data_IF_122852177681
#
_entry.id   IF_122852177681
#
_cell.length_a   1.000
_cell.length_b   1.000
_cell.length_c   1.000
_cell.angle_alpha   90.00
_cell.angle_beta   90.00
_cell.angle_gamma   90.00
#
_symmetry.space_group_name_H-M   'P 1'
#
loop_
_entity.id
_entity.type
_entity.pdbx_description
1 polymer ?
#
# COMPACT_ATOMS: atom_id res chain seq x y z
N UNK A 1 11.83 27.30 -1.18
CA UNK A 1 13.14 27.14 -0.17
C UNK A 1 13.17 27.86 1.01
N UNK A 2 12.35 27.77 2.30
CA UNK A 2 12.50 28.87 3.25
C UNK A 2 13.19 27.63 4.30
N UNK A 3 14.47 27.94 4.24
CA UNK A 3 14.81 26.70 5.56
C UNK A 3 14.24 27.68 6.82
N UNK A 4 14.22 26.54 7.67
CA UNK A 4 13.70 26.67 9.14
C UNK A 4 14.62 27.62 9.76
N UNK A 5 14.63 28.68 10.19
CA UNK A 5 15.65 30.05 10.69
C UNK A 5 16.39 28.80 11.99
N UNK A 6 17.12 29.63 12.19
CA UNK A 6 17.99 28.41 13.71
C UNK A 6 17.21 29.14 14.75
N UNK A 7 16.48 30.45 14.85
CA UNK A 7 15.09 30.68 16.00
C UNK A 7 14.21 30.19 15.92
N UNK A 8 13.93 29.24 14.55
CA UNK A 8 12.51 28.03 15.03
C UNK A 8 13.49 26.84 15.42
N UNK A 9 14.30 26.24 14.98
CA UNK A 9 15.15 25.17 15.65
C UNK A 9 15.60 25.65 17.25
N UNK A 10 15.60 26.25 17.58
CA UNK A 10 16.05 26.45 18.85
C UNK A 10 14.57 26.23 19.99
N UNK A 11 13.79 26.87 19.46
CA UNK A 11 12.00 26.92 19.94
C UNK A 11 11.21 25.34 20.12
N UNK A 12 12.09 24.76 19.44
CA UNK A 12 11.41 23.20 18.65
C UNK A 12 12.31 22.59 19.82
N UNK A 13 13.30 22.80 20.36
CA UNK A 13 13.87 21.44 20.90
C UNK A 13 13.22 21.44 22.59
N UNK A 14 12.95 22.70 23.64
CA UNK A 14 12.15 22.51 24.69
C UNK A 14 10.73 22.06 24.61
N UNK A 15 9.89 21.88 23.48
CA UNK A 15 8.83 21.08 23.50
C UNK A 15 8.91 19.79 23.19
N UNK A 16 10.04 19.45 22.16
CA UNK A 16 10.20 17.70 22.00
C UNK A 16 11.05 17.29 23.32
N UNK A 17 11.99 17.78 24.10
CA UNK A 17 12.35 17.53 25.46
C UNK A 17 10.75 17.23 26.74
N UNK A 18 10.07 18.63 26.22
CA UNK A 18 8.91 18.32 27.76
C UNK A 18 7.69 16.89 26.88
N UNK A 19 8.05 17.10 25.54
CA UNK A 19 6.78 16.02 25.38
C UNK A 19 7.21 14.19 25.33
N UNK A 20 8.88 14.28 25.54
CA UNK A 20 9.43 12.80 25.98
C UNK A 20 9.51 12.51 27.31
N UNK A 21 9.34 13.92 28.41
CA UNK A 21 9.42 13.94 29.54
C UNK A 21 8.18 13.24 30.40
N UNK A 22 6.78 13.75 29.47
CA UNK A 22 5.34 13.29 29.29
C UNK A 22 5.18 12.06 29.02
N UNK A 23 6.09 11.14 28.24
CA UNK A 23 5.58 9.90 27.93
C UNK A 23 6.49 9.23 28.58
N UNK A 24 7.50 9.64 29.30
CA UNK A 24 8.49 8.81 30.09
C UNK A 24 7.73 8.71 31.31
N UNK A 25 7.22 9.94 31.77
CA UNK A 25 6.04 9.39 33.04
C UNK A 25 5.17 8.42 32.93
N UNK A 26 4.14 8.55 31.91
CA UNK A 26 2.95 7.74 31.88
C UNK A 26 3.44 6.24 31.40
N UNK A 27 4.76 5.98 31.13
CA UNK A 27 5.46 4.59 30.78
C UNK A 27 5.51 4.27 32.20
N UNK A 28 6.04 4.82 33.71
CA UNK A 28 6.51 4.62 35.06
C UNK A 28 4.88 4.76 35.65
N UNK A 29 3.64 4.76 35.19
CA UNK A 29 2.53 4.98 36.01
C UNK A 29 1.62 3.48 35.82
N UNK A 30 2.36 3.23 34.36
CA UNK A 30 1.18 1.82 34.10
C UNK A 30 1.61 0.34 34.35
N UNK A 31 3.18 0.60 35.06
CA UNK A 31 3.78 -1.30 35.76
C UNK A 31 3.45 -1.55 36.69
N UNK A 32 2.59 -1.49 38.09
CA UNK A 32 2.00 -1.96 39.13
C UNK A 32 1.66 -3.19 38.80
N UNK A 33 0.75 -3.61 37.56
CA UNK A 33 -0.54 -4.89 37.53
C UNK A 33 -0.14 -5.48 36.95
N UNK A 34 0.44 -5.49 35.82
CA UNK A 34 0.93 -6.63 35.03
C UNK A 34 1.91 -7.73 35.32
N UNK A 35 3.03 -6.91 36.38
CA UNK A 35 4.16 -7.84 37.14
C UNK A 35 3.15 -8.55 38.30
N UNK A 36 2.03 -8.92 38.81
CA UNK A 36 1.39 -9.46 39.64
C UNK A 36 0.72 -10.78 39.04
N UNK A 37 0.43 -10.42 37.64
CA UNK A 37 -0.45 -11.75 37.14
C UNK A 37 1.16 -12.90 36.48
N UNK A 38 2.02 -12.30 35.87
CA UNK A 38 2.83 -12.88 35.76
C UNK A 38 3.35 -13.78 36.82
N UNK A 39 3.40 -13.08 37.95
CA UNK A 39 4.15 -13.76 39.22
C UNK A 39 2.99 -15.13 39.85
N UNK A 40 1.87 -14.74 39.77
CA UNK A 40 0.69 -15.71 39.84
C UNK A 40 0.63 -16.59 38.97
N UNK A 41 0.88 -16.35 37.72
CA UNK A 41 0.96 -18.08 37.26
C UNK A 41 2.00 -19.05 36.86
N UNK A 42 3.30 -18.16 37.34
CA UNK A 42 4.29 -19.22 38.39
C UNK A 42 4.38 -19.70 39.30
N UNK A 43 3.36 -19.17 40.80
CA UNK A 43 3.03 -20.17 41.84
C UNK A 43 2.56 -20.83 41.33
N UNK A 44 1.50 -20.73 40.36
CA UNK A 44 0.38 -21.83 40.39
C UNK A 44 1.18 -23.26 39.59
N UNK A 45 1.82 -22.61 38.93
CA UNK A 45 2.70 -24.18 38.03
C UNK A 45 3.69 -24.83 39.57
N UNK A 46 4.04 -24.17 39.93
CA UNK A 46 5.51 -24.90 40.83
C UNK A 46 4.19 -25.91 42.39
N UNK A 47 2.86 -25.25 42.59
CA UNK A 47 1.93 -26.14 43.54
C UNK A 47 1.43 -27.40 42.57
N UNK A 48 1.16 -27.16 41.35
CA UNK A 48 0.72 -28.21 40.55
C UNK A 48 2.06 -29.17 40.14
N UNK A 49 3.11 -29.29 40.47
CA UNK A 49 4.48 -29.98 40.57
C UNK A 49 4.46 -31.11 42.11
N UNK A 50 3.99 -30.18 42.87
CA UNK A 50 3.98 -31.05 44.16
C UNK A 50 2.73 -32.12 44.85
N UNK A 51 1.69 -31.97 43.81
CA UNK A 51 0.53 -33.05 44.13
C UNK A 51 1.20 -34.25 43.21
N UNK A 52 1.95 -34.57 42.71
CA UNK A 52 1.83 -35.77 41.91
C UNK A 52 3.38 -36.55 42.50
N UNK A 53 3.93 -36.54 43.57
CA UNK A 53 5.31 -36.97 43.74
C UNK A 53 5.06 -37.47 45.03
N UNK A 54 3.97 -38.46 45.00
CA UNK A 54 4.00 -39.45 46.17
C UNK A 54 3.91 -41.17 45.56
N UNK A 55 5.00 -42.02 46.23
CA UNK A 55 5.31 -43.21 45.43
C UNK A 55 5.00 -44.42 45.75
N UNK A 56 4.68 -45.15 45.29
CA UNK A 56 4.49 -46.85 45.34
C UNK A 56 5.74 -47.64 45.15
N UNK A 57 6.74 -48.35 46.20
CA UNK A 57 7.32 -49.05 46.15
C UNK A 57 7.32 -50.47 46.05
N UNK A 58 8.72 -50.97 45.02
CA UNK A 58 9.23 -51.98 45.39
C UNK A 58 8.92 -52.83 44.07
N UNK A 59 9.37 -53.68 43.08
CA UNK A 59 9.93 -54.74 42.53
C UNK A 59 11.32 -54.74 41.68
N UNK A 60 11.82 -55.92 42.00
CA UNK A 60 13.39 -56.39 41.79
C UNK A 60 13.29 -57.16 40.40
N UNK A 61 14.14 -56.81 39.33
CA UNK A 61 14.56 -58.23 38.39
C UNK A 61 14.47 -58.03 37.23
N UNK A 62 16.20 -58.57 36.85
CA UNK A 62 16.49 -58.62 35.25
C UNK A 62 17.00 -58.18 34.22
N UNK A 63 18.27 -57.83 34.80
CA UNK A 63 18.85 -57.64 33.38
C UNK A 63 18.89 -57.50 31.81
N UNK A 64 18.21 -57.50 30.85
CA UNK A 64 18.87 -57.54 29.45
C UNK A 64 19.38 -57.08 28.20
N UNK A 65 20.66 -56.86 28.32
CA UNK A 65 21.18 -56.16 27.27
C UNK A 65 20.43 -56.53 26.47
N UNK A 66 20.20 -55.07 25.39
CA UNK A 66 20.14 -54.97 24.06
C UNK A 66 19.95 -54.04 23.18
N UNK A 67 21.52 -53.69 22.68
CA UNK A 67 21.92 -52.44 21.79
C UNK A 67 20.85 -52.77 20.54
N UNK A 68 20.12 -51.48 20.90
CA UNK A 68 18.78 -50.80 19.42
C UNK A 68 20.16 -49.89 18.89
N UNK A 69 20.53 -49.89 17.59
CA UNK A 69 21.00 -48.49 17.17
C UNK A 69 20.20 -48.11 16.93
N UNK A 70 20.20 -46.52 17.22
CA UNK A 70 19.24 -45.55 16.74
C UNK A 70 19.59 -45.39 15.48
N UNK A 71 19.04 -45.05 14.25
CA UNK A 71 19.22 -44.51 12.99
C UNK A 71 18.66 -43.31 13.05
N UNK A 72 19.45 -42.48 12.53
CA UNK A 72 19.79 -41.19 12.34
C UNK A 72 18.30 -40.61 11.94
N UNK A 73 17.65 -39.59 12.79
CA UNK A 73 16.67 -39.16 12.40
C UNK A 73 16.72 -38.06 11.00
N UNK A 74 16.58 -38.37 9.83
CA UNK A 74 16.10 -37.93 8.86
C UNK A 74 15.20 -36.86 8.67
N UNK A 75 14.74 -35.82 9.11
CA UNK A 75 13.66 -35.28 8.98
C UNK A 75 13.07 -33.50 9.34
N UNK A 76 14.71 -33.37 10.21
CA UNK A 76 14.24 -32.23 10.78
C UNK A 76 14.90 -30.62 10.12
N UNK A 77 15.63 -30.99 9.20
CA UNK A 77 16.37 -30.09 8.31
C UNK A 77 15.54 -28.95 7.61
N UNK A 78 14.18 -30.15 6.83
CA UNK A 78 13.68 -29.32 6.00
C UNK A 78 12.42 -28.78 6.25
N UNK A 79 11.56 -29.19 7.49
CA UNK A 79 10.61 -28.33 8.15
C UNK A 79 11.40 -26.95 8.76
N UNK A 80 12.37 -26.78 8.94
CA UNK A 80 12.90 -25.28 9.37
C UNK A 80 13.24 -24.68 8.40
N UNK A 81 13.76 -25.19 7.00
CA UNK A 81 14.12 -24.10 5.92
C UNK A 81 12.52 -23.49 5.40
N UNK A 82 11.70 -24.32 5.71
CA UNK A 82 10.45 -24.02 5.16
C UNK A 82 9.59 -22.55 5.56
N UNK A 83 9.96 -22.97 7.25
CA UNK A 83 9.66 -21.95 8.44
C UNK A 83 9.98 -20.32 7.63
N UNK A 84 11.46 -20.77 8.17
CA UNK A 84 12.04 -19.19 7.57
C UNK A 84 12.09 -18.81 6.36
N UNK A 85 11.71 -19.64 5.19
CA UNK A 85 11.23 -19.01 3.86
C UNK A 85 10.11 -18.33 4.14
N UNK A 86 8.57 -19.32 4.62
CA UNK A 86 7.43 -18.44 4.81
C UNK A 86 7.87 -17.18 5.67
N UNK A 87 8.40 -16.89 6.77
CA UNK A 87 8.83 -15.66 7.66
C UNK A 87 9.73 -14.68 6.61
N UNK A 88 10.56 -15.06 5.58
CA UNK A 88 11.21 -13.99 4.67
C UNK A 88 9.93 -13.31 3.43
N UNK A 89 9.27 -14.45 3.13
CA UNK A 89 8.32 -13.79 2.23
C UNK A 89 6.95 -12.98 3.22
N UNK A 90 6.35 -13.79 4.36
CA UNK A 90 5.69 -12.75 4.69
C UNK A 90 6.49 -11.38 4.93
N UNK A 91 7.53 -10.90 5.31
CA UNK A 91 8.41 -9.67 5.46
C UNK A 91 8.77 -8.92 4.18
N UNK A 92 8.84 -9.51 3.37
CA UNK A 92 9.03 -8.72 2.02
C UNK A 92 7.73 -8.48 1.63
N UNK A 93 6.59 -9.43 1.84
CA UNK A 93 5.10 -8.93 1.01
C UNK A 93 4.55 -7.30 2.01
N UNK A 94 5.17 -7.51 3.42
CA UNK A 94 5.01 -6.43 4.36
C UNK A 94 5.51 -5.34 4.01
N UNK A 95 6.81 -5.52 3.67
CA UNK A 95 7.93 -4.32 3.01
C UNK A 95 7.06 -3.32 1.48
N UNK A 96 6.96 -4.42 0.47
CA UNK A 96 5.67 -4.02 -0.66
C UNK A 96 4.89 -3.48 -0.14
N UNK A 97 3.78 -4.05 0.84
CA UNK A 97 2.50 -3.84 1.01
C UNK A 97 1.59 -4.82 -0.14
N UNK A 98 1.97 -5.88 -0.79
CA UNK A 98 1.44 -6.07 -1.69
C UNK A 98 -0.32 -5.92 -1.76
N UNK A 99 -1.03 -5.86 -1.00
CA UNK A 99 -2.16 -5.33 -0.87
C UNK A 99 -2.79 -4.41 -1.73
N UNK A 100 -1.54 -3.36 -1.89
CA UNK A 100 -2.06 -1.79 -2.63
C UNK A 100 -1.51 -2.42 -3.88
N UNK A 101 -1.16 -3.03 -4.24
CA UNK A 101 -0.80 -3.30 -5.92
C UNK A 101 -2.03 -3.87 -6.42
N UNK A 102 -2.62 -3.63 -5.53
CA UNK A 102 -4.64 -4.30 -6.76
C UNK A 102 -5.36 -3.54 -7.90
N UNK A 103 -4.55 -1.64 -7.59
CA UNK A 103 -5.37 -1.06 -8.23
C UNK A 103 -4.25 -0.62 -9.06
N UNK A 104 -3.14 -1.02 -9.05
CA UNK A 104 -2.23 -0.64 -10.23
C UNK A 104 -2.49 -1.13 -11.40
N UNK A 105 -2.58 -2.65 -11.52
CA UNK A 105 -2.89 -3.41 -13.08
C UNK A 105 -3.86 -2.09 -13.36
N UNK A 106 -5.34 -1.89 -12.63
CA UNK A 106 -6.65 -0.88 -13.31
C UNK A 106 -5.53 0.24 -14.08
N UNK A 107 -4.73 1.06 -14.02
CA UNK A 107 -4.05 2.17 -14.64
C UNK A 107 -3.59 1.72 -15.90
N UNK A 108 -2.69 0.72 -16.45
CA UNK A 108 -1.83 -0.25 -17.51
C UNK A 108 -3.51 -0.77 -18.21
N UNK A 109 -4.32 -1.44 -17.64
CA UNK A 109 -6.08 -1.65 -18.61
C UNK A 109 -6.20 -0.52 -19.08
N UNK A 110 -6.83 0.76 -18.08
CA UNK A 110 -7.25 1.85 -18.77
C UNK A 110 -6.61 2.33 -20.14
N UNK A 111 -5.48 2.22 -19.99
CA UNK A 111 -4.39 2.69 -20.67
C UNK A 111 -4.61 2.22 -22.16
N UNK A 112 -4.56 1.05 -21.84
CA UNK A 112 -4.71 -0.13 -23.36
C UNK A 112 -5.79 -0.23 -23.83
N UNK A 113 -7.29 -0.22 -23.18
CA UNK A 113 -8.41 0.31 -23.43
C UNK A 113 -8.42 1.57 -24.48
N UNK A 114 -7.82 2.66 -23.94
CA UNK A 114 -7.93 4.24 -23.93
C UNK A 114 -7.11 4.19 -25.32
N UNK A 115 -6.34 3.72 -25.68
CA UNK A 115 -5.56 3.32 -27.05
C UNK A 115 -5.62 2.30 -27.72
N UNK A 116 -6.73 1.24 -27.67
CA UNK A 116 -7.50 0.31 -28.11
C UNK A 116 -6.10 -0.63 -28.68
N UNK A 117 -5.43 -1.18 -26.95
CA UNK A 117 -4.46 -2.22 -27.36
C UNK A 117 -4.40 -3.30 -26.02
N UNK A 118 -5.64 -3.18 -25.64
CA UNK A 118 -6.19 -4.31 -25.06
C UNK A 118 -5.38 -6.01 -25.93
N UNK A 119 -4.80 -6.39 -25.20
CA UNK A 119 -3.93 -7.46 -26.21
C UNK A 119 -3.10 -8.65 -24.85
N UNK A 120 -2.59 -9.57 -25.45
CA UNK A 120 -2.02 -10.38 -24.71
C UNK A 120 -0.75 -10.02 -23.95
N UNK A 121 -0.15 -8.59 -24.82
CA UNK A 121 0.91 -8.12 -23.74
C UNK A 121 0.67 -6.96 -22.38
N UNK A 122 -0.72 -6.96 -22.43
CA UNK A 122 -1.14 -5.87 -21.79
C UNK A 122 -0.90 -6.68 -20.06
N UNK A 123 -0.78 -7.76 -20.13
CA UNK A 123 -0.48 -8.73 -18.73
C UNK A 123 1.09 -8.21 -18.20
N UNK A 124 1.39 -8.50 -19.32
CA UNK A 124 3.19 -8.08 -19.04
C UNK A 124 3.43 -6.56 -18.60
N UNK A 125 2.79 -5.87 -19.32
CA UNK A 125 2.59 -4.30 -18.77
C UNK A 125 2.44 -4.34 -17.23
N UNK A 126 1.31 -4.82 -16.96
CA UNK A 126 0.47 -4.75 -15.75
C UNK A 126 1.65 -5.66 -14.63
N UNK A 127 1.93 -6.25 -15.09
CA UNK A 127 3.24 -6.86 -13.87
C UNK A 127 4.93 -6.06 -14.14
N UNK A 128 4.85 -5.42 -15.34
CA UNK A 128 6.14 -4.20 -15.03
C UNK A 128 5.52 -2.96 -13.95
N UNK A 129 4.36 -2.74 -14.38
CA UNK A 129 3.71 -1.44 -13.50
C UNK A 129 3.63 -2.19 -11.61
N UNK A 130 3.46 -3.30 -11.86
CA UNK A 130 3.39 -4.08 -10.39
C UNK A 130 4.84 -3.98 -9.70
N UNK A 131 5.72 -4.40 -10.63
CA UNK A 131 6.96 -4.66 -9.98
C UNK A 131 7.49 -3.43 -9.61
N UNK A 132 7.05 -1.91 -10.77
CA UNK A 132 7.87 -0.53 -10.33
C UNK A 132 7.05 0.20 -9.17
N UNK A 133 5.49 -0.22 -9.08
CA UNK A 133 4.95 -0.09 -7.40
C UNK A 133 5.48 -0.53 -6.09
N UNK A 134 5.95 -1.54 -6.09
CA UNK A 134 6.67 -2.69 -4.91
C UNK A 134 7.86 -2.22 -5.02
N UNK A 135 8.83 -1.98 -6.11
CA UNK A 135 10.16 -1.02 -5.71
C UNK A 135 9.78 0.29 -5.09
N UNK A 136 8.62 1.19 -5.47
CA UNK A 136 8.36 2.08 -4.77
C UNK A 136 7.96 2.36 -3.26
N UNK A 137 7.42 1.31 -2.85
CA UNK A 137 7.25 0.73 -1.86
C UNK A 137 8.05 0.37 -0.64
N UNK A 138 9.46 -0.38 -1.13
CA UNK A 138 10.44 -0.81 -0.81
C UNK A 138 11.51 0.44 -0.66
N UNK A 139 11.51 1.09 -1.59
CA UNK A 139 12.05 2.71 -1.34
C UNK A 139 11.88 3.64 -0.46
N UNK A 140 10.18 3.85 -0.41
CA UNK A 140 9.63 4.82 0.88
C UNK A 140 10.56 4.10 1.54
N UNK A 141 10.12 2.78 2.62
CA UNK A 141 10.42 2.38 3.65
C UNK A 141 11.92 2.32 3.86
N UNK A 142 13.04 1.77 2.87
CA UNK A 142 13.94 2.57 3.10
C UNK A 142 14.44 3.73 3.13
N UNK A 143 13.61 4.72 2.62
CA UNK A 143 13.82 6.22 2.94
C UNK A 143 13.44 6.83 4.15
N UNK A 144 12.56 6.13 4.55
CA UNK A 144 12.03 6.47 5.96
C UNK A 144 12.27 5.73 7.21
N UNK A 145 13.09 5.10 6.72
CA UNK A 145 14.11 3.85 7.94
C UNK A 145 14.02 4.41 9.10
N UNK A 146 14.83 5.92 9.26
CA UNK A 146 15.26 6.60 10.75
C UNK A 146 13.47 7.57 11.43
N UNK A 147 12.95 7.37 10.28
CA UNK A 147 11.92 8.07 11.06
C UNK A 147 10.62 7.25 11.64
N UNK A 148 10.69 5.80 11.29
CA UNK A 148 9.83 4.98 11.13
C UNK A 148 10.77 4.01 12.45
N UNK A 149 11.84 4.14 12.53
CA UNK A 149 12.13 3.79 13.91
C UNK A 149 11.70 4.59 15.16
N UNK A 150 11.19 5.98 14.79
CA UNK A 150 10.70 6.40 15.97
C UNK A 150 9.30 6.37 16.52
N UNK A 151 8.39 6.05 15.02
CA UNK A 151 7.01 6.72 14.52
C UNK A 151 6.38 5.03 14.56
N UNK A 152 6.88 4.01 14.34
CA UNK A 152 6.12 3.13 13.65
C UNK A 152 7.95 1.99 14.01
N UNK A 153 8.57 1.25 14.86
CA UNK A 153 9.06 0.39 15.50
C UNK A 153 9.10 -1.00 15.07
N UNK A 154 7.58 -1.17 14.54
CA UNK A 154 7.14 -2.80 14.09
C UNK A 154 7.35 -2.80 12.80
N UNK A 155 7.79 -1.90 12.02
CA UNK A 155 8.24 -1.82 10.70
C UNK A 155 8.63 -3.04 10.09
N UNK A 156 9.28 -3.43 8.90
CA UNK A 156 10.02 -4.41 9.20
C UNK A 156 11.75 -4.45 9.12
N UNK A 157 12.15 -2.97 8.62
CA UNK A 157 13.34 -2.26 8.47
C UNK A 157 13.47 -1.93 10.30
N UNK A 158 12.93 -1.22 10.92
CA UNK A 158 13.21 -0.62 12.40
C UNK A 158 13.39 -1.69 12.93
N UNK A 159 12.21 -2.95 12.86
CA UNK A 159 12.37 -4.27 13.93
C UNK A 159 13.46 -5.07 13.18
N UNK A 160 14.37 -5.14 12.43
CA UNK A 160 15.59 -5.32 12.05
C UNK A 160 15.34 -6.85 11.31
N UNK A 161 14.04 -7.20 11.09
CA UNK A 161 13.70 -8.21 10.04
C UNK A 161 14.05 -8.17 8.89
N UNK A 162 14.43 -6.91 8.39
CA UNK A 162 15.21 -6.64 6.89
C UNK A 162 16.13 -5.51 6.94
N UNK A 163 17.26 -5.89 6.34
CA UNK A 163 18.16 -5.46 6.71
C UNK A 163 18.11 -3.75 5.44
N UNK A 164 18.48 -2.98 5.91
CA UNK A 164 18.28 -1.48 4.41
C UNK A 164 19.23 -1.77 3.53
N UNK A 165 19.76 -2.48 3.66
CA UNK A 165 20.69 -2.50 1.97
C UNK A 165 19.88 -4.07 1.54
N UNK A 166 19.36 -4.99 2.24
CA UNK A 166 18.08 -5.59 1.30
C UNK A 166 17.16 -5.34 0.76
N UNK A 167 16.57 -4.06 1.60
CA UNK A 167 15.51 -3.11 1.27
C UNK A 167 15.94 -2.49 -0.14
N UNK A 168 16.79 -1.73 0.27
CA UNK A 168 17.12 -1.14 -1.39
C UNK A 168 17.72 -1.97 -2.48
N UNK A 169 18.10 -3.18 -2.15
CA UNK A 169 18.16 -4.39 -3.21
C UNK A 169 17.12 -5.30 -3.84
N UNK A 170 16.31 -4.78 -3.06
CA UNK A 170 14.57 -5.29 -3.40
C UNK A 170 14.07 -4.27 -4.26
N UNK A 171 14.06 -2.86 -3.83
CA UNK A 171 14.03 -1.77 -4.78
C UNK A 171 14.27 -1.83 -6.11
N UNK A 172 15.84 -1.73 -5.89
CA UNK A 172 16.65 -2.05 -7.35
C UNK A 172 16.03 -2.98 -8.29
N UNK A 173 16.46 -3.99 -7.71
CA UNK A 173 15.55 -5.35 -8.20
C UNK A 173 14.39 -5.48 -9.10
N UNK A 174 13.54 -5.27 -8.12
CA UNK A 174 12.03 -4.70 -8.79
C UNK A 174 11.87 -3.89 -9.87
N UNK A 175 12.97 -2.51 -9.41
CA UNK A 175 13.10 -1.52 -10.80
C UNK A 175 13.43 -2.13 -12.17
N UNK A 176 14.54 -2.86 -12.09
CA UNK A 176 15.29 -3.46 -13.08
C UNK A 176 13.91 -4.40 -13.68
N UNK A 177 13.53 -5.03 -13.06
CA UNK A 177 12.40 -6.14 -13.78
C UNK A 177 11.19 -5.07 -13.88
N UNK A 178 10.54 -4.47 -13.56
CA UNK A 178 9.47 -3.59 -14.15
C UNK A 178 10.41 -2.56 -15.27
N UNK A 179 11.03 -2.23 -15.40
CA UNK A 179 11.66 -1.96 -16.60
C UNK A 179 11.71 -2.84 -17.64
N UNK A 180 12.41 -3.88 -17.63
CA UNK A 180 12.93 -5.30 -17.90
C UNK A 180 11.06 -5.83 -18.74
N UNK A 181 10.19 -6.21 -17.90
CA UNK A 181 9.19 -6.22 -18.46
C UNK A 181 8.47 -5.29 -19.38
N UNK A 182 8.92 -4.24 -19.08
CA UNK A 182 8.21 -3.08 -19.85
C UNK A 182 8.66 -3.37 -21.39
N UNK A 183 9.75 -3.27 -21.38
CA UNK A 183 10.54 -3.25 -22.65
C UNK A 183 10.26 -4.43 -23.49
N UNK A 184 9.94 -5.74 -22.46
CA UNK A 184 9.75 -6.87 -23.53
C UNK A 184 8.03 -6.98 -24.02
N UNK A 185 7.38 -6.36 -23.13
CA UNK A 185 5.81 -6.43 -23.53
C UNK A 185 5.51 -5.30 -24.55
N UNK A 186 6.29 -3.96 -24.25
CA UNK A 186 5.59 -2.72 -24.33
C UNK A 186 6.70 -2.40 -25.84
N UNK A 187 8.30 -2.81 -26.10
CA UNK A 187 9.23 -2.68 -26.73
C UNK A 187 9.99 -1.45 -26.77
N UNK A 188 10.61 -1.02 -27.28
CA UNK A 188 11.12 0.87 -27.24
C UNK A 188 10.40 1.54 -26.37
N UNK A 189 8.56 1.72 -27.05
CA UNK A 189 7.95 2.76 -26.29
C UNK A 189 7.57 2.09 -24.86
N UNK A 190 7.46 1.31 -24.97
CA UNK A 190 7.09 0.63 -23.24
C UNK A 190 8.81 0.44 -22.01
N UNK A 191 10.27 0.49 -22.79
CA UNK A 191 11.24 1.26 -22.45
C UNK A 191 10.99 2.72 -22.07
N UNK A 192 10.65 3.63 -23.14
CA UNK A 192 10.72 4.88 -23.35
C UNK A 192 9.71 5.34 -22.26
N UNK A 193 8.21 4.69 -21.72
CA UNK A 193 7.54 4.98 -20.67
C UNK A 193 7.74 4.44 -19.30
N UNK A 194 8.23 3.45 -19.45
CA UNK A 194 8.72 2.77 -18.15
C UNK A 194 9.95 3.65 -16.80
N UNK A 195 10.47 3.99 -17.59
CA UNK A 195 12.31 5.22 -17.52
C UNK A 195 11.72 6.27 -16.68
N UNK A 196 10.88 7.09 -17.39
CA UNK A 196 10.41 7.93 -16.71
C UNK A 196 9.53 7.87 -15.49
N UNK A 197 8.41 6.42 -15.66
CA UNK A 197 7.77 5.82 -14.66
C UNK A 197 8.47 5.36 -13.13
N UNK A 198 9.82 4.77 -13.90
CA UNK A 198 10.57 4.68 -12.35
C UNK A 198 10.63 6.02 -11.59
N UNK A 199 11.82 6.70 -12.71
CA UNK A 199 12.66 7.45 -11.77
C UNK A 199 11.22 8.57 -10.92
N UNK A 200 10.22 8.85 -11.41
CA UNK A 200 9.39 9.51 -11.09
C UNK A 200 9.13 8.79 -9.52
N UNK A 201 8.77 7.54 -9.51
CA UNK A 201 8.22 6.73 -8.36
C UNK A 201 9.74 7.00 -7.46
N UNK A 202 10.85 7.20 -7.53
CA UNK A 202 12.09 7.04 -6.84
C UNK A 202 12.16 8.57 -6.50
N UNK A 203 11.78 9.54 -7.15
CA UNK A 203 11.70 11.03 -6.83
C UNK A 203 10.51 11.02 -5.93
N UNK A 204 9.70 10.57 -5.94
CA UNK A 204 8.31 10.45 -4.81
C UNK A 204 8.61 10.42 -3.73
N UNK A 205 8.66 8.86 -3.73
CA UNK A 205 9.51 8.44 -2.22
C UNK A 205 10.53 8.56 -1.42
N UNK A 206 11.72 8.58 -2.11
CA UNK A 206 12.97 9.65 -1.72
C UNK A 206 12.62 10.84 -0.85
N UNK A 207 12.30 12.11 -1.99
CA UNK A 207 12.59 13.09 -2.21
C UNK A 207 10.83 14.51 -2.62
N UNK A 208 10.24 13.72 -2.72
CA UNK A 208 8.82 14.67 -3.49
C UNK A 208 7.78 14.83 -2.57
N UNK A 209 7.25 13.03 -1.64
CA UNK A 209 6.19 13.26 -1.01
C UNK A 209 6.35 13.90 0.35
N UNK A 210 7.14 14.49 0.66
CA UNK A 210 7.17 15.58 1.92
C UNK A 210 7.37 17.26 1.72
N UNK A 211 7.38 17.17 -0.01
CA UNK A 211 7.28 18.60 -0.54
C UNK A 211 5.83 19.32 -0.73
N UNK A 212 5.44 20.47 -1.29
CA UNK A 212 4.63 20.96 -1.48
C UNK A 212 4.30 20.00 -3.06
N UNK A 213 5.26 19.92 -3.92
CA UNK A 213 5.24 19.02 -5.07
C UNK A 213 4.43 17.56 -5.28
N UNK A 214 4.41 17.13 -3.83
CA UNK A 214 4.46 15.50 -3.88
C UNK A 214 2.77 15.42 -4.31
N UNK A 215 2.08 15.76 -4.37
CA UNK A 215 0.64 15.43 -4.97
C UNK A 215 0.87 15.46 -6.29
N UNK A 216 1.50 16.59 -7.07
CA UNK A 216 1.72 16.56 -8.96
C UNK A 216 2.62 15.18 -9.47
N UNK A 217 3.76 15.28 -8.01
CA UNK A 217 4.47 14.28 -8.29
C UNK A 217 3.72 12.32 -8.57
N UNK A 218 3.20 12.17 -7.71
CA UNK A 218 2.10 11.05 -7.49
C UNK A 218 1.15 11.06 -8.43
N UNK A 219 0.57 12.32 -9.05
CA UNK A 219 0.05 12.31 -9.91
C UNK A 219 0.49 11.81 -11.53
N UNK A 220 1.30 12.34 -11.12
CA UNK A 220 1.88 12.05 -12.77
C UNK A 220 3.06 10.54 -12.95
N UNK A 221 3.01 10.20 -11.57
CA UNK A 221 3.23 8.30 -11.40
C UNK A 221 2.19 7.61 -11.97
N UNK A 222 1.21 7.89 -11.67
CA UNK A 222 -0.38 7.70 -11.96
C UNK A 222 -0.77 7.59 -13.35
N UNK A 223 -0.43 9.17 -14.07
CA UNK A 223 -0.81 9.25 -15.34
C UNK A 223 0.25 8.53 -16.06
N UNK A 224 1.67 7.90 -15.54
CA UNK A 224 3.09 7.82 -16.97
C UNK A 224 2.32 5.97 -16.81
N UNK A 225 1.73 5.53 -15.76
CA UNK A 225 1.33 4.06 -15.80
C UNK A 225 0.20 3.82 -16.71
N UNK A 226 -0.51 4.56 -17.01
CA UNK A 226 -1.77 4.39 -17.65
C UNK A 226 -1.27 4.74 -19.40
N UNK A 227 0.06 5.51 -19.67
CA UNK A 227 0.37 6.28 -20.74
C UNK A 227 1.90 4.15 -20.73
N UNK A 228 1.64 3.76 -19.81
CA UNK A 228 2.53 2.48 -20.05
C UNK A 228 1.29 1.73 -20.52
N UNK A 229 0.52 1.43 -20.41
CA UNK A 229 -1.01 0.53 -20.79
C UNK A 229 -0.78 1.06 -22.08
N UNK A 230 -0.76 2.11 -22.63
CA UNK A 230 -0.92 2.43 -24.21
C UNK A 230 0.16 2.53 -24.79
N UNK A 231 1.12 2.05 -24.60
CA UNK A 231 2.57 1.61 -25.25
C UNK A 231 2.65 0.77 -26.09
N UNK A 232 1.98 -0.43 -26.60
CA UNK A 232 2.14 -1.31 -27.35
C UNK A 232 0.69 -0.42 -28.89
N UNK A 233 0.21 0.94 -28.58
CA UNK A 233 -0.89 1.82 -29.29
C UNK A 233 -0.03 2.94 -29.30
N UNK A 234 -1.14 4.26 -29.81
CA UNK A 234 -0.86 5.37 -29.93
C UNK A 234 -1.08 5.96 -28.09
N UNK A 235 0.33 6.24 -27.66
CA UNK A 235 0.25 6.70 -26.42
C UNK A 235 -1.00 8.39 -26.12
N UNK A 236 -1.06 9.03 -27.40
CA UNK A 236 -1.72 10.28 -27.37
C UNK A 236 -3.14 10.13 -27.15
N UNK A 237 -3.61 8.74 -27.91
CA UNK A 237 -4.71 8.38 -27.49
C UNK A 237 -5.28 8.02 -26.06
N UNK A 238 -4.41 7.81 -25.19
CA UNK A 238 -4.68 7.63 -23.76
C UNK A 238 -4.46 8.92 -22.70
N UNK A 239 -4.45 9.63 -23.55
CA UNK A 239 -3.76 11.42 -22.69
C UNK A 239 -5.05 11.42 -21.83
N UNK A 240 -5.92 11.39 -22.75
CA UNK A 240 -7.66 12.00 -21.49
C UNK A 240 -7.86 10.98 -20.31
N UNK A 241 -7.11 9.58 -20.26
CA UNK A 241 -7.73 8.66 -19.30
C UNK A 241 -6.33 9.17 -18.67
N UNK A 242 -4.68 9.11 -18.95
CA UNK A 242 -4.06 9.50 -17.59
C UNK A 242 -3.93 10.64 -16.96
N UNK A 243 -4.61 12.23 -17.90
CA UNK A 243 -4.92 13.47 -17.31
C UNK A 243 -6.37 12.87 -16.12
N UNK A 244 -6.57 12.23 -16.25
CA UNK A 244 -7.94 11.88 -15.39
C UNK A 244 -7.76 11.17 -14.13
N UNK A 245 -6.85 10.13 -14.49
CA UNK A 245 -6.26 9.58 -13.40
C UNK A 245 -5.42 10.28 -12.34
N UNK A 246 -4.51 10.73 -13.00
CA UNK A 246 -3.43 12.21 -12.83
C UNK A 246 -4.50 13.43 -11.42
N UNK A 247 -5.72 13.58 -12.20
CA UNK A 247 -6.46 14.39 -11.55
C UNK A 247 -7.10 13.49 -10.75
N UNK A 248 -7.32 12.64 -10.04
CA UNK A 248 -8.05 11.92 -9.55
C UNK A 248 -6.97 11.55 -8.31
N UNK A 249 -5.82 11.72 -8.94
CA UNK A 249 -4.71 11.23 -7.89
C UNK A 249 -4.22 12.56 -7.15
N UNK A 250 -4.20 13.54 -7.65
CA UNK A 250 -3.98 14.68 -6.98
C UNK A 250 -4.60 15.24 -6.20
N UNK A 251 -6.32 14.97 -5.98
CA UNK A 251 -7.25 14.98 -5.08
C UNK A 251 -6.83 14.09 -3.94
N UNK A 252 -7.02 13.02 -4.11
CA UNK A 252 -6.07 12.22 -2.78
C UNK A 252 -4.90 12.18 -2.38
N UNK A 253 -3.90 12.37 -2.90
CA UNK A 253 -2.54 12.90 -2.50
C UNK A 253 -2.67 14.40 -1.72
N UNK A 254 -3.60 15.21 -2.08
CA UNK A 254 -3.54 16.53 -1.35
C UNK A 254 -4.32 15.82 -0.13
N UNK A 255 -5.27 15.57 -0.44
CA UNK A 255 -6.27 15.42 1.34
C UNK A 255 -5.44 14.39 2.03
N UNK A 256 -4.82 13.37 1.71
CA UNK A 256 -3.73 12.82 2.20
C UNK A 256 -2.99 13.48 3.01
N UNK A 257 -2.52 14.61 2.93
CA UNK A 257 -1.13 15.54 3.32
C UNK A 257 -2.12 15.77 4.64
N UNK A 258 -3.51 15.55 4.98
CA UNK A 258 -4.54 16.45 6.42
C UNK A 258 -4.52 15.63 6.92
N UNK A 259 -4.36 14.18 6.83
CA UNK A 259 -5.21 12.73 7.71
C UNK A 259 -4.84 12.55 8.83
N UNK A 260 -3.95 13.70 9.60
CA UNK A 260 -3.29 13.35 10.92
C UNK A 260 -4.03 14.58 11.74
N UNK A 261 -3.67 16.27 11.23
CA UNK A 261 -4.67 17.26 11.54
C UNK A 261 -5.84 18.20 11.16
N UNK A 262 -6.15 17.19 10.08
CA UNK A 262 -7.51 17.89 9.65
C UNK A 262 -6.94 18.61 8.72
N UNK A 263 -7.93 19.88 8.17
CA UNK A 263 -8.06 20.94 7.30
C UNK A 263 -8.98 21.83 7.70
N UNK A 264 -8.74 22.88 6.40
CA UNK A 264 -10.20 23.74 6.41
C UNK A 264 -10.67 23.17 5.44
N UNK A 265 -12.48 23.88 5.30
CA UNK A 265 -13.34 23.35 4.22
C UNK A 265 -12.95 23.55 2.79
N UNK A 266 -11.68 24.63 2.67
CA UNK A 266 -11.44 24.66 1.54
C UNK A 266 -10.74 23.78 0.40
N UNK A 267 -9.90 22.58 1.53
CA UNK A 267 -9.58 21.79 0.36
C UNK A 267 -10.34 20.95 -0.13
N UNK A 268 -11.38 20.25 1.07
CA UNK A 268 -12.32 19.36 0.38
C UNK A 268 -12.98 19.77 -0.42
N UNK A 269 -13.50 20.95 -0.05
CA UNK A 269 -14.54 21.64 -1.66
C UNK A 269 -13.68 21.64 -2.58
N UNK A 270 -12.32 22.60 -2.77
CA UNK A 270 -11.74 22.61 -4.22
C UNK A 270 -11.84 20.73 -4.66
N UNK A 271 -11.37 20.00 -3.63
CA UNK A 271 -11.08 18.04 -4.19
C UNK A 271 -12.13 17.66 -4.90
N UNK A 272 -13.09 17.87 -4.30
CA UNK A 272 -14.62 17.62 -5.01
C UNK A 272 -14.80 18.26 -6.30
N UNK A 273 -14.55 19.89 -6.07
CA UNK A 273 -15.14 20.08 -7.38
C UNK A 273 -14.11 19.54 -8.91
N UNK A 274 -13.12 19.03 -8.19
CA UNK A 274 -11.49 18.07 -8.78
C UNK A 274 -12.15 16.65 -9.54
N UNK A 275 -13.31 16.13 -8.74
CA UNK A 275 -13.57 14.84 -8.57
C UNK A 275 -15.16 14.82 -9.23
N UNK A 276 -15.53 15.91 -9.26
CA UNK A 276 -16.87 16.17 -10.10
C UNK A 276 -16.34 16.58 -11.91
N UNK A 277 -15.33 17.16 -11.88
CA UNK A 277 -14.63 17.45 -13.27
C UNK A 277 -14.00 16.08 -14.00
N UNK A 278 -13.33 15.19 -12.73
CA UNK A 278 -12.78 14.12 -13.06
C UNK A 278 -14.08 12.91 -13.46
N UNK A 279 -15.12 12.95 -12.71
CA UNK A 279 -16.35 11.87 -13.27
C UNK A 279 -16.83 12.49 -14.34
N UNK A 280 -17.21 13.66 -14.62
CA UNK A 280 -17.41 14.15 -16.32
C UNK A 280 -16.70 14.00 -17.53
N UNK A 281 -15.59 14.16 -17.05
CA UNK A 281 -14.26 13.62 -18.31
C UNK A 281 -14.32 12.53 -18.15
N UNK A 282 -14.24 11.39 -17.32
CA UNK A 282 -14.57 9.82 -17.53
C UNK A 282 -15.91 9.44 -18.44
N UNK A 283 -17.13 10.25 -18.00
CA UNK A 283 -18.18 10.05 -18.07
C UNK A 283 -18.39 10.60 -19.94
N UNK A 284 -17.73 11.29 -20.58
CA UNK A 284 -17.72 11.92 -21.25
C UNK A 284 -18.31 11.13 -22.88
N UNK A 285 -17.94 12.38 -23.91
CA UNK A 285 -18.83 11.32 -24.91
C UNK A 285 -18.53 10.18 -25.05
N UNK A 286 -19.16 9.09 -25.48
CA UNK A 286 -18.86 7.95 -25.49
C UNK A 286 -19.02 7.80 -26.65
N UNK A 287 -18.43 7.25 -27.65
CA UNK A 287 -18.89 6.31 -29.27
C UNK A 287 -19.67 5.24 -29.37
N UNK A 288 -19.97 5.14 -28.28
CA UNK A 288 -21.02 3.60 -28.23
C UNK A 288 -22.34 4.02 -27.88
N UNK A 289 -23.02 3.38 -28.39
CA UNK A 289 -24.84 3.43 -28.68
C UNK A 289 -25.46 2.52 -28.14
N UNK A 290 -26.73 2.75 -27.22
CA UNK A 290 -27.86 1.85 -26.99
C UNK A 290 -27.11 2.11 -25.54
N UNK A 291 -27.28 1.01 -24.19
CA UNK A 291 -27.25 0.65 -23.36
C UNK A 291 -25.83 0.54 -22.98
N UNK A 292 -25.23 -0.01 -24.29
CA UNK A 292 -23.08 0.30 -23.87
C UNK A 292 -23.20 2.02 -23.40
N UNK A 293 -23.57 3.19 -23.77
CA UNK A 293 -23.17 4.08 -23.59
C UNK A 293 -23.65 4.58 -21.98
N UNK A 294 -24.86 3.94 -21.69
CA UNK A 294 -25.29 3.77 -20.22
C UNK A 294 -23.93 3.57 -19.11
N UNK A 295 -23.11 2.48 -19.12
CA UNK A 295 -22.57 1.81 -18.78
C UNK A 295 -21.44 2.79 -17.81
N UNK A 296 -20.61 3.77 -19.17
CA UNK A 296 -19.49 4.21 -18.78
C UNK A 296 -20.32 5.98 -17.57
N UNK A 297 -21.62 6.16 -17.96
CA UNK A 297 -22.33 7.24 -16.97
C UNK A 297 -22.93 6.64 -15.41
N UNK A 298 -23.31 5.55 -15.76
CA UNK A 298 -23.64 4.78 -14.53
C UNK A 298 -22.32 4.27 -13.58
N UNK A 299 -21.07 4.20 -13.56
CA UNK A 299 -20.00 3.76 -13.20
C UNK A 299 -19.16 4.98 -12.84
N UNK A 300 -19.49 6.26 -13.92
CA UNK A 300 -18.94 7.56 -13.38
C UNK A 300 -19.78 8.08 -12.26
N UNK A 301 -21.09 8.10 -12.26
CA UNK A 301 -21.73 8.23 -11.41
C UNK A 301 -21.66 7.70 -10.11
N UNK A 302 -21.51 6.20 -9.78
CA UNK A 302 -21.01 5.23 -8.95
C UNK A 302 -19.49 5.81 -7.81
N UNK A 303 -18.74 6.25 -8.81
CA UNK A 303 -17.22 6.81 -8.75
C UNK A 303 -17.68 8.06 -7.93
N UNK A 304 -18.26 8.95 -8.38
CA UNK A 304 -18.81 10.65 -7.68
C UNK A 304 -19.25 10.63 -6.66
N UNK A 305 -20.33 9.43 -6.25
CA UNK A 305 -21.13 8.96 -5.66
C UNK A 305 -20.39 8.61 -4.09
N UNK A 306 -20.00 7.58 -4.07
CA UNK A 306 -19.12 7.14 -3.48
C UNK A 306 -17.61 7.95 -3.12
N UNK A 307 -17.06 8.52 -3.55
CA UNK A 307 -15.72 10.09 -2.94
C UNK A 307 -16.49 10.76 -2.98
N UNK A 308 -17.06 11.63 -3.72
CA UNK A 308 -17.57 12.87 -3.72
C UNK A 308 -18.66 13.18 -2.85
N UNK A 309 -19.32 11.79 -1.78
CA UNK A 309 -19.78 11.88 -0.43
C UNK A 309 -19.03 11.90 0.84
N UNK A 310 -17.58 11.23 0.36
CA UNK A 310 -16.91 11.70 1.38
C UNK A 310 -15.98 12.68 1.53
N UNK A 311 -16.24 13.35 0.54
CA UNK A 311 -15.35 14.54 0.38
C UNK A 311 -16.71 15.64 1.03
N UNK A 312 -17.94 15.34 0.43
CA UNK A 312 -18.56 16.57 0.94
C UNK A 312 -18.51 16.81 2.91
N UNK A 313 -18.73 15.64 3.08
CA UNK A 313 -18.65 14.95 4.50
C UNK A 313 -17.38 15.92 5.39
N UNK A 314 -16.30 15.40 4.77
CA UNK A 314 -14.99 16.22 4.69
C UNK A 314 -15.10 17.96 4.93
N UNK A 315 -15.87 18.36 3.87
CA UNK A 315 -16.22 19.83 4.05
C UNK A 315 -16.54 19.94 4.72
N UNK A 316 -18.00 19.57 5.13
CA UNK A 316 -18.91 20.14 6.66
C UNK A 316 -18.40 19.83 7.92
N UNK A 317 -17.07 18.89 7.79
CA UNK A 317 -16.64 18.59 9.09
C UNK A 317 -15.18 18.43 8.93
N UNK A 318 -14.10 19.08 9.07
CA UNK A 318 -12.62 18.69 8.45
C UNK A 318 -12.11 18.51 9.27
N UNK A 319 -12.17 17.80 9.99
CA UNK A 319 -11.75 16.77 11.00
C UNK A 319 -10.72 15.65 10.37
N UNK A 320 -9.48 15.52 11.12
CA UNK A 320 -8.44 14.19 10.40
C UNK A 320 -9.59 12.61 10.18
N UNK A 321 -10.47 12.46 11.07
CA UNK A 321 -11.06 10.99 10.79
C UNK A 321 -12.05 11.68 9.74
N UNK A 322 -13.25 12.42 9.41
CA UNK A 322 -13.47 12.44 8.19
C UNK A 322 -12.80 12.93 7.08
N UNK A 323 -11.64 13.46 6.56
CA UNK A 323 -10.04 13.42 5.77
C UNK A 323 -9.44 12.06 5.51
N UNK A 324 -9.53 11.40 6.34
CA UNK A 324 -8.97 10.02 6.89
C UNK A 324 -9.99 8.93 5.57
N UNK A 325 -11.38 9.16 6.36
CA UNK A 325 -12.27 8.52 5.55
C UNK A 325 -12.89 8.83 4.18
N UNK A 326 -12.30 10.35 3.55
CA UNK A 326 -12.26 11.10 2.17
C UNK A 326 -11.24 9.94 1.58
N UNK A 327 -9.98 10.21 1.85
CA UNK A 327 -8.57 9.48 0.91
C UNK A 327 -9.01 8.13 0.76
N UNK A 328 -9.34 7.08 1.91
CA UNK A 328 -9.80 6.14 2.29
C UNK A 328 -11.17 5.28 0.43
N UNK A 329 -11.81 6.77 1.19
CA UNK A 329 -13.16 6.58 -0.22
C UNK A 329 -12.33 6.71 -1.76
N UNK A 330 -11.29 7.92 -2.01
CA UNK A 330 -10.61 7.91 -3.01
C UNK A 330 -10.23 6.64 -3.54
N UNK A 331 -8.64 6.07 -2.68
CA UNK A 331 -7.88 4.61 -2.75
C UNK A 331 -9.04 3.89 -3.33
N UNK A 332 -10.24 3.61 -2.59
CA UNK A 332 -10.84 2.29 -3.02
C UNK A 332 -12.15 2.81 -4.28
N UNK A 333 -12.06 3.84 -4.63
CA UNK A 333 -12.75 4.20 -5.62
C UNK A 333 -12.01 4.22 -6.80
N UNK A 334 -11.09 4.49 -7.05
CA UNK A 334 -10.40 4.19 -7.83
C UNK A 334 -10.56 3.29 -9.15
N UNK A 335 -10.66 1.97 -8.58
CA UNK A 335 -10.84 1.01 -9.92
C UNK A 335 -12.46 1.17 -10.70
N UNK A 336 -12.98 2.05 -9.45
CA UNK A 336 -14.60 2.03 -10.61
C UNK A 336 -14.07 3.16 -11.59
N UNK A 337 -13.31 4.10 -11.20
CA UNK A 337 -12.89 5.18 -12.37
C UNK A 337 -12.14 4.42 -13.60
N UNK A 338 -11.50 3.81 -13.28
CA UNK A 338 -10.36 2.95 -14.16
C UNK A 338 -11.40 1.83 -15.21
N UNK A 339 -12.70 1.22 -14.49
CA UNK A 339 -13.51 0.71 -15.14
C UNK A 339 -14.44 1.92 -16.33
N UNK A 340 -14.91 2.76 -15.84
CA UNK A 340 -14.94 3.70 -16.20
C UNK A 340 -14.50 3.83 -17.70
N UNK A 341 -13.82 4.51 -17.74
CA UNK A 341 -12.29 4.74 -18.85
C UNK A 341 -12.30 3.33 -19.45
N UNK A 342 -12.23 2.36 -19.16
CA UNK A 342 -12.31 1.54 -19.92
C UNK A 342 -13.44 1.34 -21.19
N UNK A 343 -14.70 0.91 -19.94
CA UNK A 343 -15.96 0.77 -20.27
C UNK A 343 -16.89 2.14 -21.33
N UNK A 344 -16.04 3.09 -21.53
CA UNK A 344 -16.21 4.24 -22.22
C UNK A 344 -15.49 4.09 -23.91
N UNK A 345 -14.53 2.99 -24.01
CA UNK A 345 -13.99 3.29 -25.15
C UNK A 345 -14.18 1.57 -25.95
N UNK A 346 -15.74 0.96 -25.23
CA UNK A 346 -16.30 0.03 -25.68
C UNK A 346 -15.62 -1.43 -25.10
N UNK A 347 -15.01 -1.65 -23.84
CA UNK A 347 -14.66 -2.23 -23.17
C UNK A 347 -15.08 -2.85 -21.99
N UNK A 348 -16.50 -3.11 -22.00
CA UNK A 348 -17.66 -3.00 -21.40
C UNK A 348 -17.35 -4.25 -20.09
N UNK A 349 -17.25 -5.12 -20.61
CA UNK A 349 -16.74 -6.51 -19.82
C UNK A 349 -15.55 -6.25 -18.64
N UNK A 350 -14.31 -5.56 -19.38
CA UNK A 350 -13.05 -5.33 -18.76
C UNK A 350 -13.49 -4.22 -17.79
N UNK A 351 -14.37 -2.99 -18.36
CA UNK A 351 -14.47 -1.86 -17.09
C UNK A 351 -15.37 -2.57 -15.88
N UNK A 352 -16.94 -3.56 -16.06
CA UNK A 352 -17.21 -4.15 -14.92
C UNK A 352 -15.97 -4.65 -14.08
N UNK A 353 -15.01 -5.72 -14.56
CA UNK A 353 -14.30 -6.26 -13.79
C UNK A 353 -13.56 -5.73 -12.64
N UNK A 354 -13.20 -4.27 -13.39
CA UNK A 354 -11.84 -3.57 -12.77
C UNK A 354 -12.92 -2.38 -11.78
N UNK A 355 -14.22 -2.22 -12.38
CA UNK A 355 -15.29 -1.43 -11.37
C UNK A 355 -15.29 -2.93 -10.21
N UNK A 356 -15.71 -4.03 -10.03
CA UNK A 356 -15.85 -5.16 -9.11
C UNK A 356 -14.82 -5.56 -8.55
N UNK A 357 -13.75 -4.66 -8.44
CA UNK A 357 -12.25 -4.82 -7.23
C UNK A 357 -12.58 -4.08 -6.66
N UNK A 358 -13.66 -2.82 -6.68
CA UNK A 358 -13.96 -1.59 -5.81
C UNK A 358 -13.84 -2.08 -4.23
N UNK A 359 -15.14 -3.06 -4.25
CA UNK A 359 -15.83 -3.57 -2.95
C UNK A 359 -15.47 -4.93 -2.44
N UNK A 360 -14.07 -5.46 -3.30
CA UNK A 360 -13.39 -6.32 -2.98
C UNK A 360 -12.31 -5.59 -1.94
N UNK A 361 -11.85 -4.30 -2.54
CA UNK A 361 -10.70 -3.14 -2.12
C UNK A 361 -11.20 -2.73 -0.88
N UNK A 362 -12.27 -2.44 -0.53
CA UNK A 362 -13.04 -2.18 0.30
C UNK A 362 -13.00 -3.20 1.77
N UNK A 363 -13.18 -4.64 1.65
CA UNK A 363 -13.12 -5.63 2.42
C UNK A 363 -11.92 -5.77 2.52
N UNK A 364 -10.83 -5.44 1.93
CA UNK A 364 -9.51 -5.95 2.62
C UNK A 364 -8.88 -4.84 3.36
N UNK A 365 -9.15 -3.47 2.71
CA UNK A 365 -8.60 -2.78 3.28
C UNK A 365 -9.22 -2.27 5.36
N UNK A 366 -10.19 -2.95 5.44
CA UNK A 366 -11.39 -3.11 6.62
C UNK A 366 -10.42 -4.20 7.33
N UNK A 367 -10.30 -5.20 6.92
CA UNK A 367 -9.54 -6.21 7.62
C UNK A 367 -8.08 -6.16 8.00
N UNK A 368 -7.10 -5.33 7.16
CA UNK A 368 -5.92 -5.13 7.33
C UNK A 368 -5.62 -3.92 9.13
N UNK A 369 -6.72 -2.76 8.86
CA UNK A 369 -6.97 -1.87 9.80
C UNK A 369 -7.63 -2.12 11.03
N UNK A 370 -8.21 -3.44 11.02
CA UNK A 370 -8.78 -4.19 12.12
C UNK A 370 -7.35 -5.33 12.99
N UNK A 371 -6.53 -5.29 12.81
CA UNK A 371 -5.69 -5.46 13.06
C UNK A 371 -4.38 -4.60 13.63
#
# INVERSE_FOLDING_TARGET
VTALTEAQRAAALPAARALRAAQGRRMTARRPREVNLVRLRSSERHELHKIHGRGVPGGRGASAEGAVAAAPARGSGSRWAGSRWAGMVRDLAELVRAPAALSVPGDVIAGAAAAGTLNRRTPGLAAASVCLYWAGMAANDWADRDLDAVERPERPIPSGRVSPRAALGLAAGLTAAGVGLAAWAGGRRGLATAVPLAATVWAYDVKAKNTAAGPAVMAACRGLDVLLGASTGRAAKALPAALTVAAHTYTVTALSRREVSGTDASLPVATLAGTVAVAATAAGASRQKGWRAVLPVALAGWYLTHYGRAQARAAAQPDAARVRAAVGSGITGLPTLQGTLAARTGAGVTGLALAALAPLARRLVRRISAT
#
